data_IF_621890229229
#
_entry.id   IF_621890229229
#
_cell.length_a   1.000
_cell.length_b   1.000
_cell.length_c   1.000
_cell.angle_alpha   90.00
_cell.angle_beta   90.00
_cell.angle_gamma   90.00
#
_symmetry.space_group_name_H-M   'P 1'
#
loop_
_entity.id
_entity.type
_entity.pdbx_description
1 polymer ?
#
# COMPACT_ATOMS: atom_id res chain seq x y z
N UNK A 1 41.54 31.91 -53.39
CA UNK A 1 40.65 32.26 -53.38
C UNK A 1 39.96 30.79 -52.61
N UNK A 2 39.50 30.73 -51.41
CA UNK A 2 38.90 29.09 -50.73
C UNK A 2 37.48 28.81 -51.17
N UNK A 3 37.49 27.32 -50.86
CA UNK A 3 36.23 26.59 -50.65
C UNK A 3 35.10 27.23 -49.91
N UNK A 4 33.91 27.11 -51.09
CA UNK A 4 32.52 26.31 -49.93
C UNK A 4 31.99 25.77 -50.16
N UNK A 5 31.64 24.91 -49.57
CA UNK A 5 30.77 23.27 -50.08
C UNK A 5 29.26 24.05 -49.75
N UNK A 6 28.62 23.60 -50.50
CA UNK A 6 27.08 23.61 -50.52
C UNK A 6 26.40 22.90 -49.43
N UNK A 7 26.16 24.26 -48.58
CA UNK A 7 25.22 22.99 -47.41
C UNK A 7 24.23 23.06 -48.26
N UNK A 8 24.04 21.60 -48.20
CA UNK A 8 22.11 20.90 -48.82
C UNK A 8 21.51 21.08 -47.50
N UNK A 9 20.11 22.66 -47.71
CA UNK A 9 19.50 22.24 -46.94
C UNK A 9 18.85 21.65 -46.54
N UNK A 10 18.95 20.88 -44.97
CA UNK A 10 18.02 19.91 -44.66
C UNK A 10 16.76 20.92 -44.34
N UNK A 11 15.68 20.22 -45.35
CA UNK A 11 14.12 20.41 -45.57
C UNK A 11 13.87 19.89 -44.06
N UNK A 12 13.67 20.31 -43.21
CA UNK A 12 13.08 19.06 -42.04
C UNK A 12 11.83 19.35 -42.34
N UNK A 13 11.52 17.98 -43.09
CA UNK A 13 10.17 18.21 -43.45
C UNK A 13 9.59 18.00 -41.82
N UNK A 14 8.35 18.76 -40.98
CA UNK A 14 8.04 18.85 -40.21
C UNK A 14 7.04 17.77 -40.87
N UNK A 15 6.77 16.60 -40.53
CA UNK A 15 5.86 15.56 -40.75
C UNK A 15 4.19 16.48 -39.86
N UNK A 16 3.44 16.77 -40.67
CA UNK A 16 2.18 17.15 -40.21
C UNK A 16 1.52 15.99 -39.02
N UNK A 17 1.58 16.80 -38.01
CA UNK A 17 1.51 16.00 -36.55
C UNK A 17 0.08 15.14 -36.95
N UNK A 18 0.12 14.03 -37.06
CA UNK A 18 -1.09 12.91 -37.19
C UNK A 18 -1.93 13.14 -36.03
N UNK A 19 -3.13 13.37 -36.60
CA UNK A 19 -4.47 14.12 -35.69
C UNK A 19 -4.93 12.92 -34.72
N UNK A 20 -4.40 11.97 -34.60
CA UNK A 20 -5.07 10.20 -33.99
C UNK A 20 -4.05 10.60 -32.57
N UNK A 21 -2.91 11.18 -32.22
CA UNK A 21 -2.77 11.63 -30.83
C UNK A 21 -3.70 11.70 -30.21
N UNK A 22 -4.63 10.86 -29.32
CA UNK A 22 -5.55 11.27 -27.67
C UNK A 22 -4.34 12.36 -27.34
N UNK A 23 -4.58 13.39 -26.86
CA UNK A 23 -3.77 14.33 -25.84
C UNK A 23 -3.25 13.64 -24.52
N UNK A 24 -2.19 13.23 -24.43
CA UNK A 24 -1.54 12.24 -22.93
C UNK A 24 -1.96 13.85 -22.00
N UNK A 25 -3.17 13.21 -21.06
CA UNK A 25 -3.43 13.86 -19.77
C UNK A 25 -2.41 13.70 -19.24
N UNK A 26 -1.60 14.72 -18.76
CA UNK A 26 -0.57 14.70 -18.04
C UNK A 26 -0.68 14.96 -16.92
N UNK A 27 -0.88 14.15 -15.65
CA UNK A 27 -1.41 14.23 -14.36
C UNK A 27 -1.24 15.47 -13.74
N UNK A 28 -1.73 16.11 -13.23
CA UNK A 28 -0.98 17.46 -12.25
C UNK A 28 -0.19 17.18 -10.85
N UNK A 29 0.63 18.08 -10.65
CA UNK A 29 1.15 17.83 -9.36
C UNK A 29 0.64 17.01 -8.07
N UNK A 30 -0.68 17.52 -7.72
CA UNK A 30 -1.56 16.73 -6.41
C UNK A 30 -1.75 15.40 -7.00
N UNK A 31 -2.52 15.44 -8.11
CA UNK A 31 -3.08 13.92 -8.54
C UNK A 31 -2.40 13.39 -8.56
N UNK A 32 -0.68 13.30 -8.96
CA UNK A 32 0.86 12.72 -9.02
C UNK A 32 1.18 12.48 -7.75
N UNK A 33 0.99 13.35 -6.54
CA UNK A 33 0.89 12.71 -4.90
C UNK A 33 0.23 12.54 -4.70
N UNK A 34 -1.09 12.66 -4.88
CA UNK A 34 -2.45 11.40 -4.15
C UNK A 34 -2.20 9.63 -4.93
N UNK A 35 -1.80 10.15 -6.14
CA UNK A 35 -1.13 8.52 -6.90
C UNK A 35 0.11 7.63 -6.18
N UNK A 36 0.89 8.65 -5.85
CA UNK A 36 2.20 8.11 -5.78
C UNK A 36 1.96 7.44 -3.90
N UNK A 37 1.59 8.34 -3.19
CA UNK A 37 1.09 8.21 -1.87
C UNK A 37 -0.04 6.96 -1.19
N UNK A 38 -1.40 6.69 -2.22
CA UNK A 38 -2.08 5.45 -2.64
C UNK A 38 -1.59 4.20 -3.01
N UNK A 39 -0.90 4.45 -3.83
CA UNK A 39 0.24 3.46 -4.22
C UNK A 39 1.42 2.83 -2.96
N UNK A 40 1.81 3.95 -2.12
CA UNK A 40 3.03 3.53 -1.00
C UNK A 40 1.73 2.54 -0.33
N UNK A 41 0.60 3.42 0.35
CA UNK A 41 -0.45 2.92 1.25
C UNK A 41 -1.00 1.55 0.68
N UNK A 42 -1.03 1.54 -0.21
CA UNK A 42 -1.82 0.22 -1.24
C UNK A 42 -0.80 -1.14 -0.45
N UNK A 43 0.98 -0.97 -1.28
CA UNK A 43 1.47 -1.53 -1.05
C UNK A 43 2.09 -2.13 0.51
N UNK A 44 2.34 -0.86 1.58
CA UNK A 44 2.08 -1.28 2.85
C UNK A 44 0.97 -2.16 3.28
N UNK A 45 -0.92 -1.95 3.02
CA UNK A 45 -1.69 -2.39 3.16
C UNK A 45 -2.10 -3.48 2.83
N UNK A 46 -1.22 -4.32 1.71
CA UNK A 46 -1.07 -5.66 0.79
C UNK A 46 0.49 -6.51 1.68
N UNK A 47 1.17 -5.79 2.34
CA UNK A 47 1.98 -6.11 3.41
C UNK A 47 1.12 -6.90 4.46
N UNK A 48 1.01 -5.88 4.93
CA UNK A 48 -0.21 -6.15 6.06
C UNK A 48 -1.13 -7.65 6.08
N UNK A 49 -2.10 -7.30 5.08
CA UNK A 49 -3.05 -8.61 4.50
C UNK A 49 -2.02 -9.67 4.42
N UNK A 50 -0.81 -9.44 3.74
CA UNK A 50 -0.54 -10.78 3.43
C UNK A 50 0.75 -11.55 4.27
N UNK A 51 1.41 -11.18 4.22
CA UNK A 51 2.70 -11.17 5.85
C UNK A 51 1.91 -11.37 7.28
N UNK A 52 1.70 -9.75 7.68
CA UNK A 52 1.77 -9.33 8.94
C UNK A 52 0.71 -10.02 9.62
N UNK A 53 -0.67 -9.83 9.47
CA UNK A 53 -1.41 -10.55 9.90
C UNK A 53 -1.89 -11.96 9.87
N UNK A 54 -1.52 -12.53 8.86
CA UNK A 54 -1.29 -13.93 8.81
C UNK A 54 -0.10 -14.72 9.91
N UNK A 55 1.12 -13.77 10.08
CA UNK A 55 2.26 -14.39 11.04
C UNK A 55 1.36 -13.79 12.75
N UNK A 56 0.51 -12.92 13.06
CA UNK A 56 -0.23 -12.25 13.79
C UNK A 56 -1.12 -13.74 14.23
N UNK A 57 -1.95 -13.74 13.56
CA UNK A 57 -2.71 -15.16 14.14
C UNK A 57 -2.21 -16.18 14.25
N UNK A 58 -0.97 -16.98 14.60
CA UNK A 58 0.30 -17.79 14.34
C UNK A 58 0.65 -17.95 15.04
N UNK A 59 0.59 -16.58 16.41
CA UNK A 59 1.72 -16.27 17.50
C UNK A 59 0.59 -17.66 18.73
N UNK A 60 0.98 -18.01 19.52
CA UNK A 60 0.90 -18.69 20.72
C UNK A 60 0.32 -17.61 21.51
N UNK A 61 -0.74 -18.17 22.30
CA UNK A 61 -0.84 -17.58 23.45
C UNK A 61 -0.34 -16.89 24.95
N UNK A 62 0.32 -18.01 24.73
CA UNK A 62 1.83 -17.69 26.04
C UNK A 62 2.06 -16.46 25.49
N UNK A 63 2.84 -16.47 23.97
CA UNK A 63 3.94 -15.48 23.58
C UNK A 63 3.10 -14.59 23.08
N UNK A 64 1.87 -13.94 22.63
CA UNK A 64 0.80 -13.07 22.22
C UNK A 64 1.69 -11.83 23.42
N UNK A 65 1.63 -11.32 24.23
CA UNK A 65 2.12 -10.16 24.84
C UNK A 65 3.19 -9.62 24.00
N UNK A 66 4.91 -10.12 24.57
CA UNK A 66 5.74 -9.76 23.97
C UNK A 66 5.60 -9.99 22.69
N UNK A 67 4.98 -10.77 21.63
CA UNK A 67 5.36 -10.70 20.18
C UNK A 67 4.52 -9.23 19.58
N UNK A 68 3.30 -8.89 20.17
CA UNK A 68 2.23 -7.76 20.10
C UNK A 68 2.63 -6.82 20.20
N UNK A 69 3.77 -6.40 21.10
CA UNK A 69 4.08 -5.02 22.36
C UNK A 69 5.41 -5.29 20.76
N UNK A 70 6.13 -5.89 20.31
CA UNK A 70 7.16 -5.61 19.64
C UNK A 70 6.66 -5.21 18.18
N UNK A 71 5.30 -5.82 17.71
CA UNK A 71 5.24 -5.76 16.40
C UNK A 71 4.29 -4.51 16.57
N UNK A 72 3.86 -4.20 17.58
CA UNK A 72 2.64 -2.39 17.75
C UNK A 72 4.15 -1.26 17.66
N UNK A 73 5.35 -1.51 18.55
CA UNK A 73 5.83 -0.65 18.42
C UNK A 73 7.07 -0.34 17.31
N UNK A 74 6.71 -1.26 16.06
CA UNK A 74 7.54 -1.13 14.95
C UNK A 74 6.48 -0.95 13.88
N UNK A 75 5.62 -1.03 13.89
CA UNK A 75 4.52 -0.68 12.96
C UNK A 75 3.80 0.89 13.15
N UNK A 76 3.60 1.15 14.08
CA UNK A 76 3.29 2.11 14.53
C UNK A 76 3.90 3.39 13.89
N UNK A 77 5.59 4.04 14.03
CA UNK A 77 5.55 4.97 13.19
C UNK A 77 5.39 5.01 11.23
N UNK A 78 5.63 3.47 11.22
CA UNK A 78 5.04 3.46 9.61
C UNK A 78 3.77 3.50 9.43
N UNK A 79 2.81 3.42 10.03
CA UNK A 79 1.90 3.68 9.76
C UNK A 79 1.19 5.38 10.07
N UNK A 80 1.99 5.63 10.72
CA UNK A 80 1.52 7.17 10.89
C UNK A 80 2.42 7.85 9.75
N UNK A 81 3.68 7.59 9.01
CA UNK A 81 4.03 8.20 8.21
C UNK A 81 3.67 7.79 7.26
N UNK A 82 3.43 6.70 6.74
CA UNK A 82 2.33 6.36 5.54
C UNK A 82 1.05 7.16 5.07
N UNK A 83 -0.17 6.76 6.65
CA UNK A 83 -1.30 7.77 6.44
C UNK A 83 -1.05 9.30 6.64
N UNK A 84 -0.24 9.65 7.11
CA UNK A 84 0.48 11.29 6.89
C UNK A 84 0.40 11.60 5.50
N UNK A 85 1.31 11.08 4.91
CA UNK A 85 1.51 11.37 3.56
C UNK A 85 0.29 11.38 2.56
N UNK A 86 -0.40 10.28 3.07
CA UNK A 86 -1.60 10.00 2.42
C UNK A 86 -2.97 10.99 2.35
N UNK A 87 -3.13 11.75 3.91
CA UNK A 87 -3.71 12.37 4.32
C UNK A 87 -3.04 14.04 3.72
N UNK A 88 -2.32 14.43 4.03
CA UNK A 88 -1.13 15.63 3.06
C UNK A 88 -1.92 15.57 1.37
N UNK A 89 -1.96 14.41 0.34
CA UNK A 89 -1.75 14.39 -0.16
C UNK A 89 -3.91 14.64 -0.83
N UNK A 90 -4.46 13.83 -0.04
CA UNK A 90 -5.50 14.08 -0.03
C UNK A 90 -6.31 15.13 0.21
N UNK A 91 -5.61 16.11 1.14
CA UNK A 91 -5.88 17.51 1.57
C UNK A 91 -5.43 18.72 0.32
N UNK A 92 -4.45 18.06 -0.36
CA UNK A 92 -3.70 19.15 -1.63
C UNK A 92 -4.79 18.70 -2.70
N UNK A 93 -5.48 17.71 -2.98
CA UNK A 93 -6.07 17.45 -3.68
C UNK A 93 -7.39 18.28 -4.00
N UNK A 94 -8.05 18.18 -2.80
CA UNK A 94 -9.04 18.96 -2.13
C UNK A 94 -9.20 20.32 -2.44
N UNK A 95 -7.89 20.77 -1.93
CA UNK A 95 -7.60 22.41 -2.05
C UNK A 95 -7.88 22.50 -3.50
N UNK A 96 -6.93 21.94 -4.38
CA UNK A 96 -6.87 22.47 -6.40
C UNK A 96 -8.00 22.42 -6.57
N UNK A 97 -9.37 21.86 -6.47
CA UNK A 97 -10.63 21.53 -6.72
C UNK A 97 -10.51 20.10 -7.64
N UNK A 98 -11.22 19.77 -6.86
CA UNK A 98 -11.11 17.84 -7.39
C UNK A 98 -12.08 17.66 -8.39
N UNK A 99 -11.65 16.81 -9.22
CA UNK A 99 -12.21 16.38 -10.45
C UNK A 99 -13.18 15.01 -9.91
N UNK A 100 -14.43 14.60 -10.48
CA UNK A 100 -15.55 13.51 -10.51
C UNK A 100 -14.33 12.18 -9.93
N UNK A 101 -13.50 11.94 -10.77
CA UNK A 101 -12.60 10.66 -10.38
C UNK A 101 -12.05 11.07 -9.11
N UNK A 102 -11.53 12.28 -9.20
CA UNK A 102 -10.52 12.49 -7.46
C UNK A 102 -11.48 12.20 -6.08
N UNK A 103 -12.38 12.33 -6.24
CA UNK A 103 -13.81 12.48 -5.55
C UNK A 103 -13.94 10.84 -5.19
N UNK A 104 -13.81 10.01 -5.64
CA UNK A 104 -13.98 8.69 -5.90
C UNK A 104 -12.54 7.72 -5.32
N UNK A 105 -11.32 8.43 -5.70
CA UNK A 105 -10.17 8.30 -5.29
C UNK A 105 -10.32 9.16 -3.35
N UNK A 106 -10.50 10.18 -3.39
CA UNK A 106 -10.19 10.91 -1.87
C UNK A 106 -11.55 9.83 -1.07
N UNK A 107 -12.57 9.64 -1.54
CA UNK A 107 -13.71 8.85 -0.90
C UNK A 107 -13.10 7.56 -0.22
N UNK A 108 -12.15 6.56 -1.21
CA UNK A 108 -11.97 5.40 -1.17
C UNK A 108 -10.39 5.36 0.07
N UNK A 109 -9.58 6.85 -0.15
CA UNK A 109 -8.68 6.88 0.87
C UNK A 109 -9.52 7.42 2.27
N UNK A 110 -10.26 8.17 2.53
CA UNK A 110 -11.51 8.41 3.69
C UNK A 110 -12.19 6.83 4.46
N UNK A 111 -12.37 6.17 3.33
CA UNK A 111 -12.76 5.01 3.75
C UNK A 111 -11.53 4.19 4.48
N UNK A 112 -10.14 3.94 3.96
CA UNK A 112 -9.47 3.26 4.45
C UNK A 112 -8.47 4.31 5.68
N UNK A 113 -9.00 5.27 5.69
CA UNK A 113 -8.17 6.05 6.80
C UNK A 113 -9.84 5.72 8.04
N UNK A 114 -10.95 5.75 7.39
CA UNK A 114 -11.75 5.86 8.70
C UNK A 114 -11.62 4.10 9.14
N UNK A 115 -11.14 3.37 8.45
CA UNK A 115 -11.58 1.63 9.08
C UNK A 115 -10.36 1.63 10.09
N UNK A 116 -9.30 2.23 9.84
CA UNK A 116 -7.85 2.20 10.30
C UNK A 116 -8.26 2.90 11.52
N UNK A 117 -8.38 3.97 12.06
CA UNK A 117 -8.68 5.20 13.03
C UNK A 117 -9.82 4.53 13.95
N UNK A 118 -11.16 3.59 13.18
CA UNK A 118 -12.23 3.65 14.11
C UNK A 118 -12.18 2.04 14.21
N UNK A 119 -11.45 1.38 13.62
CA UNK A 119 -11.59 -0.24 13.74
C UNK A 119 -10.17 -1.06 14.10
N UNK A 120 -8.90 -0.79 13.35
CA UNK A 120 -7.82 -0.89 13.28
C UNK A 120 -6.83 -0.51 14.98
N UNK A 121 -6.86 0.83 14.78
CA UNK A 121 -6.01 0.76 16.12
C UNK A 121 -6.79 0.50 17.30
N UNK A 122 -8.29 0.83 17.77
CA UNK A 122 -8.61 0.58 19.22
C UNK A 122 -8.78 -0.91 19.12
N UNK A 123 -8.61 -1.67 18.11
CA UNK A 123 -8.83 -3.31 18.23
C UNK A 123 -7.08 -3.60 18.67
N UNK A 124 -6.13 -3.24 18.11
CA UNK A 124 -4.87 -2.80 18.45
C UNK A 124 -4.13 -2.62 20.26
N UNK A 125 -5.22 -1.48 20.47
CA UNK A 125 -5.15 -1.21 21.72
C UNK A 125 -5.44 -2.30 22.56
N UNK A 126 -6.82 -2.96 22.37
CA UNK A 126 -7.71 -4.33 23.08
C UNK A 126 -6.48 -5.18 22.94
N UNK A 127 -6.35 -5.61 21.83
CA UNK A 127 -5.53 -6.70 21.90
C UNK A 127 -3.86 -6.86 22.27
N UNK A 128 -3.15 -5.39 22.62
CA UNK A 128 -2.07 -4.92 23.71
C UNK A 128 -2.36 -5.64 25.19
N UNK A 129 -3.81 -5.27 25.66
CA UNK A 129 -3.97 -5.82 26.83
C UNK A 129 -4.36 -7.79 26.72
N UNK A 130 -4.29 -8.21 25.88
CA UNK A 130 -4.35 -9.52 25.97
C UNK A 130 -4.83 -10.22 24.68
N UNK A 131 -4.74 -11.29 23.87
CA UNK A 131 -4.91 -11.84 22.82
C UNK A 131 -6.80 -12.22 23.06
N UNK A 132 -7.43 -12.11 22.61
CA UNK A 132 -8.86 -11.77 22.02
C UNK A 132 -9.18 -12.22 20.38
N UNK A 133 -10.14 -13.55 20.65
CA UNK A 133 -10.00 -13.65 18.97
C UNK A 133 -11.37 -13.26 18.98
N UNK A 134 -11.80 -12.77 19.24
CA UNK A 134 -13.32 -11.49 18.69
C UNK A 134 -12.70 -10.51 18.31
N UNK A 135 -11.90 -9.89 19.06
CA UNK A 135 -11.38 -8.38 18.65
C UNK A 135 -10.45 -8.38 17.25
N UNK A 136 -9.39 -10.17 17.27
CA UNK A 136 -8.81 -10.43 16.60
C UNK A 136 -9.78 -10.70 15.00
N UNK A 137 -10.63 -11.46 14.89
CA UNK A 137 -11.70 -11.48 13.96
C UNK A 137 -12.25 -9.92 13.50
N UNK A 138 -12.98 -9.17 14.23
CA UNK A 138 -12.95 -8.23 13.97
C UNK A 138 -11.72 -7.48 13.20
N UNK A 139 -10.77 -7.45 13.48
CA UNK A 139 -9.48 -6.47 12.91
C UNK A 139 -9.32 -7.54 11.44
N UNK A 140 -9.45 -8.67 11.24
CA UNK A 140 -9.19 -9.15 10.21
C UNK A 140 -10.68 -9.03 9.50
N UNK A 141 -11.63 -8.85 9.44
CA UNK A 141 -12.87 -8.79 8.46
C UNK A 141 -12.35 -6.84 8.07
N UNK A 142 -12.32 -6.46 9.00
CA UNK A 142 -11.79 -4.83 8.46
C UNK A 142 -11.03 -4.54 7.69
N UNK A 143 -9.54 -5.75 7.71
CA UNK A 143 -8.44 -5.64 7.18
C UNK A 143 -9.03 -5.91 5.24
N UNK A 144 -10.31 -7.13 4.94
CA UNK A 144 -10.71 -7.71 3.87
C UNK A 144 -11.77 -6.44 3.88
N UNK A 145 -11.62 -5.82 4.17
CA UNK A 145 -12.70 -4.47 3.85
C UNK A 145 -11.99 -3.19 3.17
N UNK A 146 -10.53 -3.00 3.05
CA UNK A 146 -9.76 -2.51 3.30
C UNK A 146 -8.40 -2.91 1.91
N UNK A 147 -8.67 -4.08 1.95
CA UNK A 147 -7.75 -4.90 1.58
C UNK A 147 -8.68 -6.38 0.88
N UNK A 148 -9.47 -6.52 0.00
CA UNK A 148 -10.17 -7.46 -0.43
C UNK A 148 -9.50 -8.94 -0.57
N UNK A 149 -9.44 -10.10 -0.01
CA UNK A 149 -8.25 -11.26 -0.32
C UNK A 149 -8.52 -11.68 -1.61
N UNK A 150 -7.44 -11.48 -2.93
CA UNK A 150 -7.50 -11.75 -3.70
C UNK A 150 -7.79 -13.53 -4.48
N UNK A 151 -8.19 -13.86 -5.33
CA UNK A 151 -8.68 -15.60 -5.50
C UNK A 151 -7.16 -16.04 -5.13
N UNK A 152 -6.78 -16.73 -4.29
CA UNK A 152 -5.43 -17.24 -3.72
C UNK A 152 -6.10 -18.24 -4.82
N UNK A 153 -4.79 -18.42 -6.36
CA UNK A 153 -4.29 -19.74 -6.79
C UNK A 153 -3.74 -20.38 -5.64
N UNK A 154 -4.04 -21.99 -6.50
CA UNK A 154 -4.33 -22.70 -4.93
C UNK A 154 -3.08 -22.67 -4.20
N UNK A 155 -3.12 -22.42 -2.95
CA UNK A 155 -1.60 -22.86 -2.11
C UNK A 155 -2.23 -24.23 -1.62
N UNK A 156 -1.76 -25.43 -2.05
CA UNK A 156 -1.51 -26.66 -1.96
C UNK A 156 0.35 -26.65 -1.28
N UNK A 157 0.70 -25.68 -0.54
CA UNK A 157 1.98 -25.83 0.13
C UNK A 157 1.86 -26.14 1.24
N UNK A 158 1.70 -27.29 1.78
CA UNK A 158 2.32 -27.31 3.82
C UNK A 158 3.46 -28.08 3.30
N UNK A 159 4.42 -27.33 3.26
CA UNK A 159 5.63 -28.67 3.72
C UNK A 159 5.89 -28.49 5.26
N UNK A 160 5.67 -29.41 5.81
CA UNK A 160 6.08 -29.99 6.81
C UNK A 160 7.69 -28.80 7.23
N UNK A 161 7.76 -28.63 7.94
CA UNK A 161 9.25 -28.21 9.21
C UNK A 161 9.34 -29.24 9.17
N UNK A 162 9.98 -30.53 9.28
CA UNK A 162 10.78 -31.69 9.74
C UNK A 162 11.53 -30.60 10.85
N UNK A 163 11.28 -31.26 11.98
CA UNK A 163 12.83 -31.11 12.78
C UNK A 163 14.11 -32.07 12.51
N UNK A 164 14.78 -31.02 12.44
CA UNK A 164 16.16 -31.56 12.55
C UNK A 164 16.97 -32.04 14.13
N UNK A 165 16.72 -32.90 14.24
CA UNK A 165 16.76 -33.28 15.19
C UNK A 165 18.88 -33.44 15.23
N UNK A 166 19.24 -32.55 15.86
CA UNK A 166 20.65 -33.06 16.06
C UNK A 166 20.94 -33.85 17.29
N UNK A 167 21.12 -34.97 16.52
CA UNK A 167 21.44 -35.78 17.32
C UNK A 167 22.73 -35.55 18.00
N UNK A 168 23.41 -35.00 19.46
CA UNK A 168 25.02 -34.91 19.64
C UNK A 168 25.20 -36.45 19.75
N UNK A 169 26.44 -36.48 19.16
CA UNK A 169 27.42 -38.02 19.09
C UNK A 169 28.11 -37.93 20.51
N UNK A 170 27.86 -38.84 21.94
CA UNK A 170 28.96 -39.23 22.07
C UNK A 170 30.29 -39.95 22.19
#
# INVERSE_FOLDING_TARGET
MPCRPQRKARTETRHPACPCQPGAVQPTLPVLSLLVAAAVHLGFQLVVTAVVYPALVDVPDEQWREHHDRHSRRIAPLVVVVYSVLVVSCAWVLWSGPTLLEWGALAACAAAFGLTAVVAAPAHSRLGAGRDPVVLARLLRADRLRLPPWPRAGRRLRTPYRQITVSAGM
#
